data_IF_421597408275
#
_entry.id   IF_421597408275
#
_cell.length_a   1.000
_cell.length_b   1.000
_cell.length_c   1.000
_cell.angle_alpha   90.00
_cell.angle_beta   90.00
_cell.angle_gamma   90.00
#
_symmetry.space_group_name_H-M   'P 1'
#
loop_
_entity.id
_entity.type
_entity.pdbx_description
1 polymer ?
#
# COMPACT_ATOMS: atom_id res chain seq x y z
N UNK A 1 27.14 10.06 -17.75
CA UNK A 1 25.89 9.74 -17.41
C UNK A 1 25.01 9.92 -19.05
N UNK A 2 24.90 8.93 -19.55
CA UNK A 2 23.90 9.32 -20.57
C UNK A 2 22.36 8.61 -20.66
N UNK A 3 21.55 9.66 -20.99
CA UNK A 3 20.01 9.59 -20.68
C UNK A 3 19.63 8.53 -22.30
N UNK A 4 19.36 7.67 -21.68
CA UNK A 4 18.76 6.32 -22.40
C UNK A 4 17.25 6.19 -23.00
N UNK A 5 16.81 7.25 -23.85
CA UNK A 5 15.47 6.20 -24.40
C UNK A 5 14.68 7.70 -25.04
N UNK A 6 14.85 7.83 -26.31
CA UNK A 6 14.30 9.12 -27.84
C UNK A 6 12.85 8.04 -28.42
N UNK A 7 12.48 7.68 -28.07
CA UNK A 7 11.05 7.49 -29.54
C UNK A 7 10.68 8.82 -30.12
N UNK A 8 11.11 8.43 -31.53
CA UNK A 8 10.74 8.75 -32.33
C UNK A 8 9.30 8.74 -32.87
N UNK A 9 8.07 9.46 -32.70
CA UNK A 9 6.74 9.35 -33.06
C UNK A 9 6.23 9.41 -34.24
N UNK A 10 6.37 8.45 -35.59
CA UNK A 10 5.70 9.20 -37.18
C UNK A 10 4.88 9.80 -36.81
N UNK A 11 4.53 10.78 -37.38
CA UNK A 11 3.90 12.00 -37.71
C UNK A 11 2.88 11.31 -38.94
N UNK A 12 1.55 11.50 -38.71
CA UNK A 12 1.06 11.21 -40.37
C UNK A 12 1.06 12.81 -40.71
N UNK A 13 1.29 12.19 -42.05
CA UNK A 13 1.38 13.82 -43.10
C UNK A 13 0.00 14.22 -43.48
N UNK A 14 0.35 15.56 -43.03
CA UNK A 14 -0.98 16.32 -44.34
C UNK A 14 -2.22 16.67 -42.91
N UNK A 15 -2.52 17.57 -42.51
CA UNK A 15 -3.53 19.00 -41.95
C UNK A 15 -3.29 20.09 -41.88
N UNK A 16 -3.52 21.58 -42.47
CA UNK A 16 -2.72 22.91 -41.92
C UNK A 16 -3.19 22.71 -40.53
N UNK A 17 -2.29 23.42 -39.50
CA UNK A 17 -2.56 23.55 -38.19
C UNK A 17 -3.56 24.95 -38.16
N UNK A 18 -4.68 24.51 -37.20
CA UNK A 18 -5.46 25.53 -36.70
C UNK A 18 -5.12 25.75 -35.26
N UNK A 19 -4.62 27.33 -35.02
CA UNK A 19 -3.84 27.59 -33.65
C UNK A 19 -5.12 27.78 -32.64
N UNK A 20 -6.07 27.75 -33.16
CA UNK A 20 -7.35 27.82 -31.53
C UNK A 20 -7.86 26.46 -32.16
N UNK A 21 -7.54 25.05 -31.96
CA UNK A 21 -7.80 23.52 -31.88
C UNK A 21 -7.50 23.19 -30.14
N UNK A 22 -8.31 23.16 -29.33
CA UNK A 22 -8.42 22.55 -28.09
C UNK A 22 -7.18 21.47 -28.14
N UNK A 23 -6.05 21.64 -28.01
CA UNK A 23 -4.95 20.44 -27.69
C UNK A 23 -6.06 19.15 -26.92
N UNK A 24 -5.35 17.71 -27.89
CA UNK A 24 -6.21 16.63 -27.27
C UNK A 24 -5.57 16.84 -26.11
N UNK A 25 -5.57 16.85 -24.66
CA UNK A 25 -5.78 16.33 -23.48
C UNK A 25 -4.81 15.80 -22.92
N UNK A 26 -3.34 15.44 -23.59
CA UNK A 26 -2.60 14.22 -23.06
C UNK A 26 -2.76 13.92 -21.77
N UNK A 27 -3.26 12.59 -22.28
CA UNK A 27 -3.70 11.64 -20.91
C UNK A 27 -2.45 11.29 -20.06
N UNK A 28 -1.71 11.76 -19.71
CA UNK A 28 -1.04 11.53 -19.02
C UNK A 28 -0.86 11.66 -17.12
N UNK A 29 -2.51 11.34 -17.33
CA UNK A 29 -2.72 11.25 -15.63
C UNK A 29 -2.51 9.84 -15.40
N UNK A 30 -2.72 9.02 -16.35
CA UNK A 30 -2.95 7.43 -16.08
C UNK A 30 -2.16 6.30 -16.02
N UNK A 31 -0.62 7.30 -15.96
CA UNK A 31 0.39 5.93 -15.75
C UNK A 31 1.26 6.58 -14.59
N UNK A 32 1.55 7.83 -14.50
CA UNK A 32 2.40 8.17 -13.16
C UNK A 32 1.46 8.07 -11.93
N UNK A 33 0.27 7.86 -11.68
CA UNK A 33 -0.75 7.69 -10.76
C UNK A 33 -0.24 5.72 -10.24
N UNK A 34 0.24 5.83 -11.29
CA UNK A 34 0.54 3.89 -10.79
C UNK A 34 2.16 3.48 -10.74
N UNK A 35 2.78 4.26 -10.95
CA UNK A 35 4.57 4.35 -10.92
C UNK A 35 5.04 4.05 -9.36
N UNK A 36 3.96 4.54 -8.66
CA UNK A 36 4.49 4.18 -7.07
C UNK A 36 3.21 3.49 -6.40
N UNK A 37 2.58 2.94 -7.20
CA UNK A 37 1.11 2.03 -6.36
C UNK A 37 -0.13 2.54 -5.50
N UNK A 38 0.06 3.91 -5.18
CA UNK A 38 -0.56 4.18 -4.12
C UNK A 38 -1.16 5.69 -4.42
N UNK A 39 -2.87 5.64 -4.62
CA UNK A 39 -3.22 6.73 -5.32
C UNK A 39 -3.22 8.00 -4.58
N UNK A 40 -3.35 8.87 -5.27
CA UNK A 40 -3.72 10.19 -4.38
C UNK A 40 -4.13 10.39 -3.14
N UNK A 41 -5.61 10.03 -3.18
CA UNK A 41 -6.63 10.26 -1.75
C UNK A 41 -6.43 9.21 -0.79
N UNK A 42 -5.38 7.92 -0.84
CA UNK A 42 -5.06 6.95 0.00
C UNK A 42 -3.85 7.78 0.64
N UNK A 43 -3.09 8.15 -0.42
CA UNK A 43 -1.80 8.97 0.52
C UNK A 43 -2.09 10.52 1.12
N UNK A 44 -3.22 10.73 0.50
CA UNK A 44 -4.13 12.44 1.58
C UNK A 44 -4.17 11.78 3.08
N UNK A 45 -5.25 10.55 3.03
CA UNK A 45 -5.62 10.26 4.38
C UNK A 45 -4.06 9.81 4.98
N UNK A 46 -3.26 8.96 4.61
CA UNK A 46 -2.19 8.46 5.42
C UNK A 46 -1.73 9.85 5.94
N UNK A 47 -1.41 10.56 4.96
CA UNK A 47 -0.84 11.95 5.33
C UNK A 47 -1.52 12.71 6.66
N UNK A 48 -2.88 12.54 6.63
CA UNK A 48 -3.69 12.98 7.92
C UNK A 48 -2.91 12.40 9.15
N UNK A 49 -3.72 10.74 8.66
CA UNK A 49 -3.72 10.24 9.99
C UNK A 49 -1.54 10.01 10.66
N UNK A 50 -0.94 10.21 9.71
CA UNK A 50 0.15 9.94 10.06
C UNK A 50 0.84 11.73 11.00
N UNK A 51 0.01 13.13 10.38
CA UNK A 51 0.12 14.28 11.31
C UNK A 51 -0.34 13.55 12.73
N UNK A 52 -1.70 13.30 12.72
CA UNK A 52 -2.47 13.37 13.98
C UNK A 52 -1.22 11.86 14.77
N UNK A 53 -1.20 11.06 14.32
CA UNK A 53 0.43 10.07 15.04
C UNK A 53 0.87 10.60 15.85
N UNK A 54 1.77 11.56 14.82
CA UNK A 54 2.52 12.82 15.32
C UNK A 54 2.67 13.48 16.04
N UNK A 55 1.30 13.87 16.17
CA UNK A 55 0.69 15.12 17.41
C UNK A 55 0.78 14.43 18.69
N UNK A 56 0.49 13.30 18.99
CA UNK A 56 0.32 12.65 20.01
C UNK A 56 -1.06 12.76 20.43
N UNK A 57 -1.72 13.18 19.73
CA UNK A 57 -3.38 13.32 20.17
C UNK A 57 -3.53 12.27 20.33
N UNK A 58 -4.43 11.97 21.33
CA UNK A 58 -5.27 10.69 21.27
C UNK A 58 -6.75 10.95 20.83
N UNK A 59 -7.00 10.37 19.40
CA UNK A 59 -7.77 10.51 18.59
C UNK A 59 -9.41 10.34 19.58
N UNK A 60 -10.33 11.13 19.08
CA UNK A 60 -11.89 11.41 19.65
C UNK A 60 -12.59 10.28 18.85
N UNK A 61 -13.78 10.28 19.54
CA UNK A 61 -14.49 8.92 18.83
C UNK A 61 -15.18 9.72 17.30
N UNK A 62 -15.39 10.79 17.49
CA UNK A 62 -15.86 11.83 15.95
C UNK A 62 -14.60 11.42 15.17
N UNK A 63 -13.36 11.45 15.49
CA UNK A 63 -12.02 12.13 14.34
C UNK A 63 -12.23 10.55 14.09
N UNK A 64 -11.93 9.57 14.47
CA UNK A 64 -12.21 8.60 14.78
C UNK A 64 -13.06 7.69 13.03
N UNK A 65 -14.44 8.05 13.48
CA UNK A 65 -15.29 7.96 12.72
C UNK A 65 -15.46 8.74 11.34
N UNK A 66 -15.10 10.13 11.61
CA UNK A 66 -15.03 10.91 10.09
C UNK A 66 -13.95 9.91 9.21
N UNK A 67 -12.57 9.03 10.26
CA UNK A 67 -11.09 8.94 9.17
C UNK A 67 -11.93 7.40 8.64
N UNK A 68 -12.55 6.74 9.47
CA UNK A 68 -13.32 5.84 8.26
C UNK A 68 -14.45 5.82 7.66
N UNK A 69 -15.16 6.97 7.91
CA UNK A 69 -15.68 7.26 6.49
C UNK A 69 -14.99 7.78 4.73
N UNK A 70 -14.17 8.11 5.76
CA UNK A 70 -12.83 8.97 4.21
C UNK A 70 -12.80 7.98 3.92
N UNK A 71 -11.94 6.50 4.50
CA UNK A 71 -11.45 5.13 4.19
C UNK A 71 -12.55 4.86 3.63
N UNK A 72 -13.58 4.40 4.24
CA UNK A 72 -15.04 3.59 3.04
C UNK A 72 -15.38 4.89 2.31
N UNK A 73 -15.09 6.02 2.01
CA UNK A 73 -15.23 6.68 0.50
C UNK A 73 -14.43 7.15 -0.29
N UNK A 74 -13.13 5.94 -0.08
CA UNK A 74 -11.99 6.05 -1.38
C UNK A 74 -12.57 5.71 -2.41
N UNK A 75 -12.42 6.60 -3.57
CA UNK A 75 -13.00 7.01 -4.65
C UNK A 75 -12.58 5.45 -5.64
N UNK A 76 -13.21 4.77 -6.30
CA UNK A 76 -12.57 3.75 -7.49
C UNK A 76 -11.24 4.11 -7.98
N UNK A 77 -10.42 3.32 -8.05
CA UNK A 77 -9.24 3.66 -8.61
C UNK A 77 -9.47 3.86 -10.23
N UNK A 78 -9.67 4.75 -10.91
CA UNK A 78 -10.27 5.00 -12.19
C UNK A 78 -8.52 4.69 -13.48
N UNK A 79 -9.00 3.80 -14.23
CA UNK A 79 -8.01 3.46 -15.47
C UNK A 79 -8.92 3.54 -17.14
N UNK A 80 -7.95 3.93 -17.71
CA UNK A 80 -8.22 3.56 -18.75
C UNK A 80 -8.61 2.69 -20.24
N UNK A 81 -7.74 1.41 -19.16
CA UNK A 81 -8.15 -0.17 -19.96
C UNK A 81 -9.35 -0.21 -19.72
N UNK A 82 -10.37 -0.83 -21.00
CA UNK A 82 -10.90 -1.53 -21.36
C UNK A 82 -11.12 -2.92 -20.79
N UNK A 83 -9.84 -3.22 -20.48
CA UNK A 83 -9.88 -4.53 -20.02
C UNK A 83 -10.20 -5.17 -18.92
N UNK A 84 -11.51 -6.16 -18.85
CA UNK A 84 -11.94 -6.69 -17.52
C UNK A 84 -10.96 -7.36 -16.69
N UNK A 85 -10.11 -7.95 -17.17
CA UNK A 85 -9.09 -8.13 -16.09
C UNK A 85 -8.14 -7.26 -15.21
N UNK A 86 -7.79 -6.06 -15.75
CA UNK A 86 -7.02 -5.36 -15.21
C UNK A 86 -7.95 -4.30 -14.42
N UNK A 87 -9.28 -4.06 -14.71
CA UNK A 87 -10.22 -3.28 -14.00
C UNK A 87 -10.57 -4.31 -12.33
N UNK A 88 -10.84 -5.45 -12.55
CA UNK A 88 -11.23 -6.60 -11.51
C UNK A 88 -9.56 -6.32 -10.32
N UNK A 89 -7.88 -6.56 -11.06
CA UNK A 89 -6.78 -6.56 -10.20
C UNK A 89 -6.90 -4.83 -9.24
N UNK A 90 -7.08 -3.76 -10.55
CA UNK A 90 -7.70 -2.61 -9.86
C UNK A 90 -8.54 -2.56 -8.65
N UNK A 91 -9.59 -3.01 -8.81
CA UNK A 91 -10.30 -3.20 -7.55
C UNK A 91 -10.47 -3.83 -6.44
N UNK A 92 -9.14 -5.02 -6.60
CA UNK A 92 -8.17 -5.47 -5.43
C UNK A 92 -7.47 -4.99 -4.75
N UNK A 93 -6.40 -4.21 -5.58
CA UNK A 93 -5.67 -3.35 -4.95
C UNK A 93 -5.90 -2.66 -4.77
N UNK A 94 -7.15 -1.75 -5.00
CA UNK A 94 -7.79 -0.57 -3.83
C UNK A 94 -8.37 -1.37 -2.54
N UNK A 95 -9.19 -2.26 -2.60
CA UNK A 95 -9.51 -2.89 -1.28
C UNK A 95 -8.64 -3.25 -0.40
N UNK A 96 -7.35 -3.84 -1.28
CA UNK A 96 -6.04 -4.63 -0.25
C UNK A 96 -6.07 -3.11 0.82
N UNK A 97 -5.74 -1.65 -0.16
CA UNK A 97 -5.06 -0.46 0.49
C UNK A 97 -6.48 0.10 1.29
N UNK A 98 -7.40 0.21 1.17
CA UNK A 98 -8.86 0.29 2.17
C UNK A 98 -8.39 -0.21 3.32
N UNK A 99 -8.30 -2.19 3.31
CA UNK A 99 -8.04 -2.58 4.63
C UNK A 99 -6.74 -2.49 5.37
N UNK A 100 -5.89 -1.81 4.36
CA UNK A 100 -4.35 -1.40 4.90
C UNK A 100 -4.53 -0.08 5.78
N UNK A 101 -5.16 0.98 5.21
CA UNK A 101 -5.31 1.95 6.02
C UNK A 101 -6.46 1.58 7.09
N UNK A 102 -7.52 0.86 7.41
CA UNK A 102 -8.06 0.35 8.55
C UNK A 102 -7.06 -0.04 9.82
N UNK A 103 -6.11 -1.21 8.94
CA UNK A 103 -5.22 -1.38 10.13
C UNK A 103 -4.10 -0.19 10.74
N UNK A 104 -3.87 0.44 9.70
CA UNK A 104 -2.79 1.43 10.04
C UNK A 104 -3.74 2.59 10.88
N UNK A 105 -5.19 3.00 10.99
CA UNK A 105 -6.10 4.07 11.43
C UNK A 105 -6.05 3.45 13.07
N UNK A 106 -6.37 1.60 13.06
CA UNK A 106 -6.50 1.37 14.52
C UNK A 106 -5.39 1.47 14.85
N UNK A 107 -4.09 0.78 14.93
CA UNK A 107 -3.16 0.42 15.04
C UNK A 107 -2.27 1.65 15.57
N UNK A 108 -2.07 2.77 14.45
CA UNK A 108 -1.02 4.11 14.73
C UNK A 108 -1.65 4.62 15.15
N UNK A 109 -2.70 5.25 14.79
CA UNK A 109 -3.55 6.44 15.48
C UNK A 109 -4.37 5.83 16.43
N UNK A 110 -4.95 4.92 16.76
CA UNK A 110 -5.85 5.11 17.72
C UNK A 110 -4.59 4.06 19.08
N UNK A 111 -3.77 3.60 18.40
CA UNK A 111 -2.66 2.75 19.63
C UNK A 111 -3.28 1.45 19.98
N UNK A 112 -4.20 0.69 19.01
CA UNK A 112 -4.60 -0.77 19.42
C UNK A 112 -3.48 -1.76 18.95
N UNK A 113 -3.57 -2.47 20.15
CA UNK A 113 -3.27 -4.17 19.63
C UNK A 113 -3.65 -4.75 18.44
N UNK A 114 -2.64 -5.86 18.06
CA UNK A 114 -3.07 -6.43 17.03
C UNK A 114 -4.07 -7.45 17.23
N UNK A 115 -4.56 -7.84 18.36
CA UNK A 115 -5.61 -8.87 18.89
C UNK A 115 -7.22 -7.73 18.75
N UNK A 116 -6.75 -6.59 18.86
CA UNK A 116 -7.88 -5.86 18.80
C UNK A 116 -8.99 -6.22 17.62
N UNK A 117 -10.67 -6.28 17.89
CA UNK A 117 -11.52 -7.31 17.26
C UNK A 117 -11.25 -6.11 15.96
N UNK A 118 -11.56 -4.64 15.86
CA UNK A 118 -11.30 -4.35 14.60
C UNK A 118 -10.13 -3.93 13.52
N UNK A 119 -8.76 -4.38 14.59
CA UNK A 119 -7.71 -4.59 13.83
C UNK A 119 -7.75 -6.20 12.99
N UNK A 120 -8.45 -6.91 13.82
CA UNK A 120 -8.31 -8.45 13.37
C UNK A 120 -9.25 -8.80 12.21
N UNK A 121 -10.97 -8.47 12.27
CA UNK A 121 -11.54 -7.87 10.70
C UNK A 121 -11.13 -6.95 9.69
N UNK A 122 -10.56 -6.19 9.61
CA UNK A 122 -9.93 -5.37 8.45
C UNK A 122 -8.51 -6.38 8.23
N UNK A 123 -7.63 -6.95 8.99
CA UNK A 123 -6.74 -8.11 8.25
C UNK A 123 -7.41 -9.17 7.84
N UNK A 124 -8.57 -9.65 8.36
CA UNK A 124 -9.00 -10.56 8.02
C UNK A 124 -9.34 -10.42 6.71
N UNK A 125 -10.27 -9.49 6.63
CA UNK A 125 -10.41 -8.61 5.22
C UNK A 125 -9.41 -9.02 3.95
N UNK A 126 -8.40 -7.86 4.42
CA UNK A 126 -7.35 -8.14 3.80
C UNK A 126 -7.15 -9.62 3.21
N UNK A 127 -6.53 -10.38 4.18
CA UNK A 127 -6.01 -11.65 3.91
C UNK A 127 -7.23 -12.68 2.60
N UNK A 128 -8.22 -12.30 2.81
CA UNK A 128 -9.76 -12.64 1.93
C UNK A 128 -9.00 -12.48 0.75
N UNK A 129 -8.47 -11.29 0.59
CA UNK A 129 -8.58 -10.57 -1.01
C UNK A 129 -7.33 -11.29 -1.23
N UNK A 130 -5.69 -11.34 -0.54
CA UNK A 130 -5.12 -11.73 -1.10
C UNK A 130 -4.62 -13.32 -1.12
N UNK A 131 -5.52 -13.78 -0.46
CA UNK A 131 -5.95 -15.68 -0.88
C UNK A 131 -6.60 -15.74 -2.18
N UNK A 132 -7.48 -14.73 -2.58
CA UNK A 132 -8.54 -14.92 -3.85
C UNK A 132 -7.76 -14.62 -5.04
N UNK A 133 -6.61 -14.06 -5.03
CA UNK A 133 -5.63 -13.42 -6.48
C UNK A 133 -4.79 -14.66 -6.21
N UNK A 134 -4.22 -15.13 -7.37
CA UNK A 134 -3.49 -15.79 -8.12
C UNK A 134 -1.95 -14.87 -7.31
N UNK A 135 -0.65 -15.60 -6.72
CA UNK A 135 0.07 -15.33 -6.76
C UNK A 135 0.94 -14.79 -7.89
N UNK A 136 1.59 -13.51 -8.30
CA UNK A 136 2.11 -13.26 -9.00
C UNK A 136 2.05 -11.98 -9.84
N UNK A 137 2.88 -11.09 -10.56
CA UNK A 137 3.13 -10.17 -10.87
C UNK A 137 2.15 -8.76 -10.84
N UNK A 138 0.81 -9.21 -11.15
CA UNK A 138 -0.36 -8.25 -10.69
C UNK A 138 -1.22 -9.01 -9.88
N UNK A 139 -1.45 -8.81 -8.85
CA UNK A 139 -1.26 -7.65 -8.18
C UNK A 139 -0.75 -7.24 -7.50
N UNK A 140 0.74 -8.46 -7.22
CA UNK A 140 1.56 -8.27 -5.81
C UNK A 140 2.61 -7.00 -6.12
N UNK A 141 2.53 -6.50 -7.56
CA UNK A 141 3.71 -5.26 -7.74
C UNK A 141 3.12 -4.11 -6.82
N UNK A 142 1.82 -3.95 -6.80
CA UNK A 142 1.40 -3.11 -6.04
C UNK A 142 0.67 -2.76 -4.55
N UNK A 143 0.97 -4.57 -4.23
CA UNK A 143 0.34 -4.70 -2.83
C UNK A 143 1.94 -4.46 -1.90
N UNK A 144 3.15 -4.08 -2.23
CA UNK A 144 4.33 -3.89 -1.04
C UNK A 144 3.99 -3.25 0.10
N UNK A 145 4.02 -2.28 -0.75
CA UNK A 145 2.97 -0.83 0.73
C UNK A 145 2.20 -1.70 1.98
N UNK A 146 0.74 -1.94 1.31
CA UNK A 146 -0.45 -2.43 1.48
C UNK A 146 0.19 -3.85 3.15
N UNK A 147 0.98 -4.90 2.02
CA UNK A 147 1.84 -6.08 3.05
C UNK A 147 2.42 -5.24 4.04
N UNK A 148 3.42 -4.75 4.23
CA UNK A 148 4.00 -3.69 5.53
C UNK A 148 3.22 -2.87 5.60
N UNK A 149 1.98 -2.71 6.06
CA UNK A 149 1.34 -1.79 6.73
C UNK A 149 0.30 -2.94 7.50
N UNK A 150 -0.31 -4.07 6.58
CA UNK A 150 -0.90 -4.86 7.51
C UNK A 150 0.02 -6.07 8.12
N UNK A 151 1.14 -6.35 7.85
CA UNK A 151 1.97 -7.47 8.37
C UNK A 151 1.59 -7.30 10.28
N UNK A 152 1.74 -6.14 11.21
CA UNK A 152 1.87 -6.01 12.35
C UNK A 152 0.74 -6.45 12.80
N UNK A 153 -0.37 -6.94 12.18
CA UNK A 153 -2.22 -7.38 12.28
C UNK A 153 -1.81 -8.93 11.75
N UNK A 154 -0.44 -9.41 11.38
CA UNK A 154 -0.24 -10.83 11.01
C UNK A 154 -0.07 -11.97 12.40
N UNK A 155 -0.92 -12.50 13.38
CA UNK A 155 -0.64 -13.09 14.55
C UNK A 155 -0.52 -14.51 14.19
N UNK A 156 -0.88 -15.33 13.11
CA UNK A 156 -1.16 -16.34 12.85
C UNK A 156 0.43 -16.66 11.80
N UNK A 157 1.71 -17.93 12.32
CA UNK A 157 2.06 -18.27 11.26
C UNK A 157 1.66 -18.68 9.70
N UNK A 158 0.83 -19.16 9.33
CA UNK A 158 0.42 -19.32 8.32
C UNK A 158 -0.15 -17.99 7.75
N UNK A 159 -0.73 -17.15 8.28
CA UNK A 159 -1.11 -15.74 7.43
C UNK A 159 0.52 -14.85 7.51
N UNK A 160 1.03 -15.32 8.56
CA UNK A 160 2.60 -14.41 8.27
C UNK A 160 3.57 -15.05 6.93
N UNK A 161 3.53 -16.15 6.96
CA UNK A 161 4.11 -16.99 6.01
C UNK A 161 3.55 -16.62 4.31
N UNK A 162 2.26 -16.53 4.16
CA UNK A 162 1.39 -16.20 2.98
C UNK A 162 2.33 -14.64 2.49
N UNK A 163 2.66 -14.00 3.57
CA UNK A 163 2.67 -11.97 3.41
C UNK A 163 3.93 -12.49 2.80
N UNK A 164 4.91 -13.11 3.61
CA UNK A 164 6.46 -13.02 3.14
C UNK A 164 6.51 -14.37 1.60
N UNK A 165 5.94 -14.90 1.77
CA UNK A 165 5.87 -15.23 -0.18
C UNK A 165 5.40 -14.27 -0.76
N UNK A 166 4.28 -13.63 -0.34
CA UNK A 166 3.95 -12.59 -1.47
C UNK A 166 5.59 -11.56 -1.63
N UNK A 167 5.55 -10.90 -0.51
CA UNK A 167 6.82 -10.52 -0.55
C UNK A 167 7.90 -10.69 -1.18
N UNK A 168 8.37 -11.41 -0.62
CA UNK A 168 9.73 -11.86 -1.67
C UNK A 168 10.01 -12.06 -3.01
N UNK A 169 8.54 -12.82 -3.75
CA UNK A 169 8.60 -12.83 -5.01
C UNK A 169 8.55 -11.34 -5.35
N UNK A 170 8.47 -10.04 -5.26
CA UNK A 170 8.58 -8.60 -5.62
C UNK A 170 10.25 -8.54 -5.47
N UNK A 171 10.87 -8.86 -4.78
CA UNK A 171 12.34 -8.43 -4.25
C UNK A 171 13.08 -9.50 -5.53
N UNK A 172 12.67 -10.63 -6.42
CA UNK A 172 13.52 -11.03 -7.24
C UNK A 172 13.47 -10.42 -8.51
N UNK A 173 12.34 -9.60 -8.77
CA UNK A 173 12.33 -8.77 -9.83
C UNK A 173 12.57 -7.38 -9.90
N UNK A 174 11.80 -6.57 -9.48
CA UNK A 174 12.57 -5.38 -9.38
C UNK A 174 13.72 -4.42 -8.49
N UNK A 175 14.64 -4.54 -10.03
CA UNK A 175 15.95 -4.16 -9.71
C UNK A 175 16.78 -4.50 -8.40
N UNK A 176 18.77 -3.82 -8.12
CA UNK A 176 19.11 -4.27 -7.25
C UNK A 176 19.61 -3.36 -6.04
N UNK A 177 18.57 -3.11 -5.62
CA UNK A 177 17.98 -1.72 -4.66
C UNK A 177 18.35 -2.41 -3.45
N UNK A 178 19.25 -2.27 -2.53
CA UNK A 178 18.95 -3.15 -0.88
C UNK A 178 17.99 -3.17 -0.13
N UNK A 179 17.07 -2.01 -0.69
CA UNK A 179 16.18 -1.46 0.34
C UNK A 179 14.85 -2.61 0.80
N UNK A 180 14.47 -3.32 -0.15
CA UNK A 180 12.88 -4.50 0.48
C UNK A 180 13.70 -6.00 1.56
N UNK A 181 15.09 -5.89 1.42
CA UNK A 181 15.40 -6.85 2.46
C UNK A 181 15.72 -6.21 3.84
N UNK A 182 15.92 -5.18 3.94
CA UNK A 182 15.62 -4.48 5.04
C UNK A 182 14.62 -4.53 5.58
N UNK A 183 13.35 -4.44 4.91
CA UNK A 183 11.77 -4.62 5.35
C UNK A 183 11.22 -6.03 5.69
N UNK A 184 11.75 -6.94 5.12
CA UNK A 184 11.33 -8.24 5.15
C UNK A 184 11.80 -8.37 6.70
N UNK A 185 13.07 -8.34 6.69
CA UNK A 185 13.49 -8.74 7.98
C UNK A 185 13.36 -7.59 9.78
N UNK A 186 12.84 -6.48 9.05
CA UNK A 186 11.87 -5.74 10.02
C UNK A 186 11.00 -6.28 10.23
N UNK A 187 10.02 -6.80 9.45
CA UNK A 187 8.97 -7.80 9.53
C UNK A 187 9.41 -8.82 10.69
N UNK A 188 10.19 -9.82 10.52
CA UNK A 188 10.72 -10.99 11.27
C UNK A 188 11.23 -10.76 12.48
N UNK A 189 11.82 -9.26 12.59
CA UNK A 189 11.89 -8.81 13.65
C UNK A 189 10.92 -8.50 15.15
N UNK A 190 9.99 -7.97 14.24
CA UNK A 190 8.94 -7.88 15.21
C UNK A 190 8.37 -9.00 15.54
N UNK A 191 8.17 -9.69 14.72
CA UNK A 191 7.30 -10.82 14.56
C UNK A 191 7.63 -12.03 16.04
N UNK A 192 9.27 -11.98 15.42
CA UNK A 192 10.26 -12.87 16.74
C UNK A 192 9.90 -12.54 18.15
N UNK A 193 10.00 -11.24 17.99
CA UNK A 193 10.04 -10.18 19.74
C UNK A 193 8.22 -10.63 20.18
N UNK A 194 7.83 -10.24 19.20
CA UNK A 194 6.00 -10.80 19.87
C UNK A 194 5.50 -12.08 20.48
N UNK A 195 6.26 -13.13 20.02
CA UNK A 195 6.30 -14.24 19.94
C UNK A 195 7.06 -14.74 21.17
N UNK A 196 8.53 -13.99 21.36
CA UNK A 196 9.19 -14.52 22.57
C UNK A 196 8.63 -13.78 24.08
N UNK A 197 8.00 -12.68 23.39
CA UNK A 197 7.31 -12.29 24.89
C UNK A 197 5.91 -12.08 25.08
N UNK A 198 5.23 -13.36 24.25
CA UNK A 198 3.80 -14.05 24.27
C UNK A 198 3.15 -13.00 24.27
N UNK A 199 2.82 -11.73 23.42
CA UNK A 199 2.24 -10.95 23.66
C UNK A 199 1.98 -9.89 22.39
N UNK A 200 0.56 -9.53 22.05
CA UNK A 200 0.65 -9.09 20.55
C UNK A 200 1.23 -7.60 20.15
N UNK A 201 1.42 -7.66 18.79
CA UNK A 201 1.61 -6.30 18.21
C UNK A 201 1.02 -4.83 18.93
N UNK A 202 1.94 -4.17 18.52
CA UNK A 202 1.40 -2.83 18.67
C UNK A 202 2.23 -1.95 17.47
N UNK A 203 2.18 -0.45 17.49
CA UNK A 203 2.47 -0.04 16.36
C UNK A 203 4.04 -0.08 16.44
N UNK A 204 4.26 0.86 17.82
CA UNK A 204 5.42 1.51 18.40
C UNK A 204 6.47 -0.48 18.27
N UNK A 205 6.34 -1.15 17.96
CA UNK A 205 7.08 -2.39 17.44
C UNK A 205 7.82 -2.07 15.89
N UNK A 206 7.49 -1.98 15.43
CA UNK A 206 7.96 -1.44 14.48
C UNK A 206 8.53 -0.54 14.18
N UNK A 207 8.34 0.85 14.90
CA UNK A 207 9.79 1.87 15.19
C UNK A 207 11.54 0.93 16.14
N UNK A 208 11.07 0.22 17.12
CA UNK A 208 11.90 -0.55 17.40
C UNK A 208 12.52 -1.09 16.73
N UNK A 209 11.76 -1.88 16.03
CA UNK A 209 12.66 -3.07 14.96
C UNK A 209 13.66 -2.47 14.05
N UNK A 210 12.96 -0.71 13.37
CA UNK A 210 13.60 0.06 12.25
C UNK A 210 14.81 0.17 13.56
N UNK A 211 14.92 1.09 14.38
CA UNK A 211 16.11 1.63 15.30
C UNK A 211 17.08 0.18 15.65
N UNK A 212 16.93 -0.68 16.09
CA UNK A 212 18.27 -1.88 15.94
C UNK A 212 18.44 -2.16 14.13
N UNK A 213 17.24 -2.13 13.56
CA UNK A 213 17.87 -2.80 12.51
C UNK A 213 18.98 -1.92 11.25
N UNK A 214 18.49 -0.39 11.40
CA UNK A 214 19.18 0.62 10.41
C UNK A 214 19.83 1.83 11.13
N UNK A 215 20.22 1.25 13.09
CA UNK A 215 21.04 1.82 13.64
C UNK A 215 20.51 3.62 13.83
N UNK A 216 19.33 4.35 13.31
CA UNK A 216 18.72 5.16 13.41
C UNK A 216 17.58 5.35 14.42
#
# INVERSE_FOLDING_TARGET
MPILFSYEVPLPAGQPSNPYAPSPAIQEDSVIQWVYGVPNHVVVLFATMKKIQQGRLIPNVEMVALLEQGIRNIPPFTGSSSDRFLAVMRSVVQECWRQAAFVYLYMAVCGDSSDTPRVMEAFKRFMRLLNRTRPGRLPDEFLTSPLMIVSPAAQKSHDREIIKRRAVKLRQRSQPFPTNGSVLRMIEDYWARADAEGRPIVWSDLAISRSRLLGV
#
